data_IF_316343722788
#
_entry.id   IF_316343722788
#
_cell.length_a   1.000
_cell.length_b   1.000
_cell.length_c   1.000
_cell.angle_alpha   90.00
_cell.angle_beta   90.00
_cell.angle_gamma   90.00
#
_symmetry.space_group_name_H-M   'P 1'
#
loop_
_entity.id
_entity.type
_entity.pdbx_description
1 polymer ?
#
# COMPACT_ATOMS: atom_id res chain seq x y z
N UNK A 1 -16.48 -15.29 4.37
CA UNK A 1 -17.23 -14.56 5.03
C UNK A 1 -17.22 -15.23 6.53
N UNK A 2 -18.06 -16.46 6.23
CA UNK A 2 -18.44 -16.41 7.47
C UNK A 2 -17.60 -17.51 8.81
N UNK A 3 -16.47 -17.51 8.01
CA UNK A 3 -15.21 -17.75 9.20
C UNK A 3 -14.47 -16.54 9.52
N UNK A 4 -15.28 -15.25 9.33
CA UNK A 4 -14.27 -14.11 9.93
C UNK A 4 -13.49 -13.24 8.86
N UNK A 5 -13.65 -13.46 7.43
CA UNK A 5 -12.85 -13.10 6.64
C UNK A 5 -13.04 -11.57 6.45
N UNK A 6 -12.12 -10.33 6.17
CA UNK A 6 -12.29 -8.97 6.85
C UNK A 6 -12.70 -8.23 5.24
N UNK A 7 -12.27 -9.17 4.37
CA UNK A 7 -12.84 -8.52 2.91
C UNK A 7 -12.27 -9.53 1.66
N UNK A 8 -12.59 -8.78 0.41
CA UNK A 8 -12.53 -9.70 -0.50
C UNK A 8 -11.46 -8.97 -1.78
N UNK A 9 -10.12 -9.87 -2.09
CA UNK A 9 -9.24 -8.98 -2.90
C UNK A 9 -9.77 -9.33 -4.48
N UNK A 10 -9.53 -8.52 -5.54
CA UNK A 10 -9.90 -8.20 -6.93
C UNK A 10 -8.71 -7.72 -7.39
N UNK A 11 -7.87 -8.09 -8.89
CA UNK A 11 -7.00 -7.36 -9.66
C UNK A 11 -7.89 -7.41 -10.91
N UNK A 12 -8.18 -5.91 -11.30
CA UNK A 12 -8.78 -5.79 -12.40
C UNK A 12 -7.78 -5.93 -14.09
N UNK A 13 -6.29 -5.83 -13.66
CA UNK A 13 -5.37 -6.55 -14.80
C UNK A 13 -4.61 -7.72 -14.37
N UNK A 14 -4.19 -8.19 -15.12
CA UNK A 14 -3.35 -9.76 -14.56
C UNK A 14 -2.56 -9.54 -13.87
N UNK A 15 -2.53 -10.09 -12.79
CA UNK A 15 -1.95 -9.88 -11.09
C UNK A 15 -0.24 -10.22 -11.24
N UNK A 16 0.31 -10.96 -11.92
CA UNK A 16 1.23 -11.30 -12.68
C UNK A 16 1.80 -12.80 -12.01
N UNK A 17 0.28 -13.45 -11.90
CA UNK A 17 -0.22 -15.14 -11.59
C UNK A 17 -1.22 -15.15 -12.15
N UNK A 18 -1.01 -16.72 -12.70
CA UNK A 18 -2.34 -17.09 -14.06
C UNK A 18 -3.20 -17.37 -12.76
N UNK A 19 -3.20 -18.12 -11.60
CA UNK A 19 -4.27 -18.81 -10.74
C UNK A 19 -5.13 -17.49 -10.35
N UNK A 20 -4.65 -16.24 -10.33
CA UNK A 20 -5.53 -15.06 -9.91
C UNK A 20 -6.15 -14.00 -11.17
N UNK A 21 -6.66 -14.32 -12.04
CA UNK A 21 -6.41 -13.75 -13.11
C UNK A 21 -7.76 -12.40 -12.93
N UNK A 22 -7.61 -11.44 -13.90
CA UNK A 22 -8.47 -10.34 -13.76
C UNK A 22 -9.74 -10.27 -13.77
N UNK A 23 -10.71 -9.73 -12.55
CA UNK A 23 -11.68 -9.71 -12.56
C UNK A 23 -12.44 -8.73 -13.72
N UNK A 24 -13.42 -9.11 -14.78
CA UNK A 24 -14.06 -8.35 -15.88
C UNK A 24 -15.31 -7.38 -14.39
N UNK A 25 -16.13 -6.65 -15.19
CA UNK A 25 -16.92 -6.06 -14.89
C UNK A 25 -17.98 -6.84 -14.03
N UNK A 26 -18.28 -7.89 -15.02
CA UNK A 26 -19.43 -8.52 -14.39
C UNK A 26 -19.07 -9.46 -12.90
N UNK A 27 -17.65 -9.58 -13.19
CA UNK A 27 -17.96 -10.19 -11.86
C UNK A 27 -17.59 -9.37 -10.81
N UNK A 28 -17.06 -8.40 -10.99
CA UNK A 28 -16.67 -7.60 -9.84
C UNK A 28 -18.29 -6.85 -9.24
N UNK A 29 -19.22 -6.81 -10.57
CA UNK A 29 -20.73 -6.72 -9.91
C UNK A 29 -21.66 -7.89 -9.39
N UNK A 30 -20.89 -8.79 -9.50
CA UNK A 30 -21.87 -9.86 -8.49
C UNK A 30 -20.83 -10.19 -7.67
N UNK A 31 -19.78 -9.92 -7.43
CA UNK A 31 -18.64 -10.22 -6.08
C UNK A 31 -19.09 -8.86 -4.85
N UNK A 32 -19.50 -7.59 -5.60
CA UNK A 32 -19.63 -6.45 -4.82
C UNK A 32 -21.31 -6.81 -3.98
N UNK A 33 -22.22 -7.08 -4.80
CA UNK A 33 -23.50 -8.15 -4.58
C UNK A 33 -23.17 -8.83 -3.19
N UNK A 34 -22.98 -9.83 -3.64
CA UNK A 34 -22.47 -10.78 -2.61
C UNK A 34 -21.34 -10.04 -1.18
N UNK A 35 -20.55 -9.14 -1.69
CA UNK A 35 -19.76 -8.60 -0.41
C UNK A 35 -20.76 -7.09 0.38
N UNK A 36 -21.70 -6.96 0.15
CA UNK A 36 -22.80 -5.95 0.72
C UNK A 36 -23.39 -6.82 0.99
N UNK A 37 -23.85 -8.19 1.43
CA UNK A 37 -25.03 -8.84 2.11
C UNK A 37 -23.77 -9.04 3.27
N UNK A 38 -22.36 -9.45 3.28
CA UNK A 38 -21.74 -9.99 4.66
C UNK A 38 -21.23 -8.37 5.64
N UNK A 39 -21.85 -7.61 4.55
CA UNK A 39 -20.76 -6.08 4.93
C UNK A 39 -18.91 -5.67 5.16
N UNK A 40 -18.45 -6.41 4.20
CA UNK A 40 -17.05 -6.57 4.16
C UNK A 40 -16.70 -5.79 2.97
N UNK A 41 -15.55 -5.02 2.75
CA UNK A 41 -15.32 -4.45 1.15
C UNK A 41 -15.03 -5.25 0.63
N UNK A 42 -14.63 -5.00 -1.03
CA UNK A 42 -14.19 -5.41 -2.03
C UNK A 42 -12.96 -4.63 -2.06
N UNK A 43 -11.59 -5.16 -2.27
CA UNK A 43 -10.30 -4.52 -2.47
C UNK A 43 -9.73 -4.70 -3.68
N UNK A 44 -9.53 -3.22 -4.16
CA UNK A 44 -9.73 -3.98 -5.94
C UNK A 44 -8.08 -3.02 -6.26
N UNK A 45 -6.95 -3.87 -6.67
CA UNK A 45 -5.98 -2.97 -7.71
C UNK A 45 -6.71 -3.17 -8.93
N UNK A 46 -6.64 -1.17 -8.77
CA UNK A 46 -7.68 -0.63 -10.02
C UNK A 46 -6.68 -0.18 -11.23
N UNK A 47 -6.61 -1.22 -12.14
CA UNK A 47 -5.74 -0.91 -13.39
C UNK A 47 -6.41 -1.88 -14.77
N UNK A 48 -7.41 -1.14 -15.69
CA UNK A 48 -7.69 -1.46 -15.91
C UNK A 48 -7.06 -1.25 -17.78
N UNK A 49 -6.09 -2.55 -18.13
CA UNK A 49 -5.19 -2.57 -19.36
C UNK A 49 -6.05 -2.12 -20.69
N UNK A 50 -5.64 -1.58 -21.41
CA UNK A 50 -5.76 -1.37 -22.71
C UNK A 50 -4.24 -1.04 -23.92
N UNK A 51 -4.63 -1.25 -24.93
CA UNK A 51 -2.76 -1.14 -25.70
C UNK A 51 -2.61 0.01 -25.73
N UNK A 52 -1.37 0.35 -25.84
CA UNK A 52 -0.60 1.63 -25.39
C UNK A 52 0.87 1.52 -25.82
N UNK A 53 0.88 2.21 -26.62
CA UNK A 53 2.29 2.85 -27.89
C UNK A 53 3.25 3.49 -26.80
N UNK A 54 4.13 2.31 -26.64
CA UNK A 54 5.42 3.14 -25.59
C UNK A 54 6.39 3.46 -26.35
N UNK A 55 6.73 4.36 -26.06
CA UNK A 55 8.21 5.33 -26.50
C UNK A 55 9.01 4.16 -27.07
N UNK A 56 9.90 4.55 -28.15
CA UNK A 56 11.13 3.85 -28.60
C UNK A 56 12.56 3.93 -27.50
N UNK A 57 11.90 3.49 -26.19
CA UNK A 57 13.15 3.50 -25.42
C UNK A 57 13.68 1.88 -24.68
N UNK A 58 14.51 1.48 -24.71
CA UNK A 58 15.39 0.30 -23.93
C UNK A 58 13.66 -0.21 -22.90
N UNK A 59 14.07 -1.36 -23.04
CA UNK A 59 12.90 -2.28 -22.01
C UNK A 59 13.62 -2.16 -20.46
N UNK A 60 15.18 -1.54 -20.80
CA UNK A 60 15.43 -0.80 -19.61
C UNK A 60 15.44 0.07 -18.77
N UNK A 61 14.91 0.97 -19.50
CA UNK A 61 14.17 2.05 -19.33
C UNK A 61 13.08 2.21 -18.26
N UNK A 62 13.41 2.88 -17.08
CA UNK A 62 12.32 3.35 -16.47
C UNK A 62 10.82 4.23 -16.92
N UNK A 63 11.42 5.07 -17.67
CA UNK A 63 10.52 5.90 -18.24
C UNK A 63 9.49 4.79 -19.47
N UNK A 64 9.70 3.93 -19.86
CA UNK A 64 9.48 3.06 -21.38
C UNK A 64 8.61 2.32 -20.10
N UNK A 65 8.77 1.59 -19.07
CA UNK A 65 8.25 0.98 -18.07
C UNK A 65 6.78 2.23 -17.67
N UNK A 66 6.99 2.92 -16.58
CA UNK A 66 5.90 3.94 -16.80
C UNK A 66 5.14 4.29 -17.92
N UNK A 67 5.78 4.74 -18.98
CA UNK A 67 4.33 4.93 -20.02
C UNK A 67 3.99 3.58 -20.63
N UNK A 68 4.10 2.27 -19.88
CA UNK A 68 4.06 1.10 -20.53
C UNK A 68 2.17 1.15 -19.64
N UNK A 69 2.32 1.77 -18.66
CA UNK A 69 0.99 1.59 -17.78
C UNK A 69 0.86 2.86 -17.18
N UNK A 70 0.27 3.80 -18.18
CA UNK A 70 -0.18 4.78 -18.25
C UNK A 70 -1.23 5.32 -17.15
N UNK A 71 -1.24 6.57 -16.54
CA UNK A 71 -2.49 6.68 -15.23
C UNK A 71 -3.77 6.59 -15.63
N UNK A 72 -3.82 6.90 -16.85
CA UNK A 72 -5.37 6.56 -17.76
C UNK A 72 -6.25 5.01 -17.31
N UNK A 73 -4.88 4.09 -16.73
CA UNK A 73 -5.62 3.01 -16.65
C UNK A 73 -5.80 2.62 -15.27
N UNK A 74 -5.21 3.25 -14.05
CA UNK A 74 -5.96 3.46 -12.89
C UNK A 74 -7.09 3.94 -12.87
N UNK A 75 -7.34 5.14 -13.55
CA UNK A 75 -8.70 6.31 -13.48
C UNK A 75 -9.54 5.52 -14.02
N UNK A 76 -9.48 4.87 -15.28
CA UNK A 76 -10.84 4.43 -15.45
C UNK A 76 -11.39 3.06 -14.63
N UNK A 77 -9.78 2.56 -14.23
CA UNK A 77 -10.96 1.41 -13.44
C UNK A 77 -11.31 1.65 -12.07
N UNK A 78 -10.52 2.67 -11.71
CA UNK A 78 -11.46 3.68 -10.30
C UNK A 78 -12.80 4.41 -10.62
N UNK A 79 -12.98 5.17 -11.56
CA UNK A 79 -14.17 5.61 -12.23
C UNK A 79 -15.57 4.25 -12.33
N UNK A 80 -14.99 3.18 -12.42
CA UNK A 80 -15.96 2.12 -13.22
C UNK A 80 -16.21 1.41 -11.16
N UNK A 81 -15.26 1.49 -10.77
CA UNK A 81 -15.58 1.06 -9.47
C UNK A 81 -16.31 1.87 -8.78
N UNK A 82 -16.31 2.80 -8.61
CA UNK A 82 -17.47 4.46 -8.39
C UNK A 82 -18.49 3.61 -8.33
N UNK A 83 -18.69 3.36 -10.08
CA UNK A 83 -19.85 3.28 -10.37
C UNK A 83 -20.73 1.84 -10.29
N UNK A 84 -20.23 0.89 -9.89
CA UNK A 84 -20.23 -0.41 -9.52
C UNK A 84 -20.64 -0.28 -7.62
N UNK A 85 -20.04 0.80 -7.29
CA UNK A 85 -20.11 1.17 -5.51
C UNK A 85 -21.63 1.47 -5.15
N UNK A 86 -21.40 2.45 -6.45
CA UNK A 86 -23.23 3.22 -6.67
C UNK A 86 -24.16 2.43 -6.45
N UNK A 87 -23.91 1.22 -7.94
CA UNK A 87 -25.20 0.88 -8.36
C UNK A 87 -25.32 0.52 -6.64
N UNK A 88 -24.48 -0.60 -6.41
CA UNK A 88 -24.66 -2.05 -5.64
C UNK A 88 -24.60 -1.49 -4.07
N UNK A 89 -24.11 -0.18 -3.75
CA UNK A 89 -23.88 0.05 -2.34
C UNK A 89 -23.00 -0.84 -1.60
N UNK A 90 -22.12 -1.20 -2.35
CA UNK A 90 -20.92 -2.58 -1.65
C UNK A 90 -20.30 -1.43 -1.35
N UNK A 91 -19.08 -1.86 -0.01
CA UNK A 91 -18.03 -0.93 0.24
C UNK A 91 -16.74 -1.64 -0.40
N UNK A 92 -16.37 -0.41 -1.54
CA UNK A 92 -15.33 -0.89 -2.25
C UNK A 92 -14.29 -0.19 -1.19
N UNK A 93 -12.76 -0.99 -1.66
CA UNK A 93 -11.38 0.09 -1.18
C UNK A 93 -10.26 -0.04 -2.38
N UNK A 94 -9.96 0.66 -2.91
CA UNK A 94 -9.11 0.91 -3.42
C UNK A 94 -8.21 1.02 -3.16
N UNK A 95 -6.78 0.25 -3.53
CA UNK A 95 -5.80 -0.30 -2.81
C UNK A 95 -4.58 0.28 -3.61
N UNK A 96 -3.49 0.28 -2.56
CA UNK A 96 -2.31 1.09 -3.29
C UNK A 96 -2.08 2.19 -4.48
N UNK A 97 -3.11 3.11 -4.19
CA UNK A 97 -3.44 4.67 -5.60
C UNK A 97 -1.68 5.13 -5.03
N UNK A 98 -1.70 5.22 -6.79
CA UNK A 98 -0.79 5.96 -7.05
C UNK A 98 -1.06 7.12 -7.61
N UNK A 99 -2.05 6.72 -8.77
CA UNK A 99 -2.36 8.20 -9.73
C UNK A 99 -3.19 9.17 -8.61
N UNK A 100 -2.68 10.49 -8.04
CA UNK A 100 -3.22 11.50 -7.80
C UNK A 100 -4.33 11.99 -8.23
N UNK A 101 -4.54 11.90 -9.64
CA UNK A 101 -5.22 12.43 -10.73
C UNK A 101 -6.55 11.72 -10.39
N UNK A 102 -6.89 11.05 -9.70
CA UNK A 102 -7.85 10.30 -9.28
C UNK A 102 -8.44 10.57 -7.90
N UNK A 103 -8.53 11.21 -7.56
CA UNK A 103 -8.42 12.00 -5.97
C UNK A 103 -9.72 13.19 -6.03
N UNK A 104 -10.07 13.76 -7.03
CA UNK A 104 -11.15 15.00 -7.58
C UNK A 104 -11.98 13.71 -7.44
N UNK A 105 -12.31 12.56 -8.52
CA UNK A 105 -13.28 11.80 -8.20
C UNK A 105 -13.83 10.74 -7.00
N UNK A 106 -12.60 10.36 -6.20
CA UNK A 106 -12.72 10.18 -5.44
C UNK A 106 -13.93 10.58 -4.23
N UNK A 107 -13.20 12.27 -4.33
CA UNK A 107 -13.73 13.11 -2.99
C UNK A 107 -15.15 13.15 -3.84
N UNK A 108 -15.68 13.43 -5.19
CA UNK A 108 -16.64 13.89 -5.66
C UNK A 108 -17.63 12.24 -4.94
N UNK A 109 -17.20 11.01 -5.30
CA UNK A 109 -18.35 10.01 -4.61
C UNK A 109 -18.30 10.05 -3.44
N UNK A 110 -17.23 10.31 -2.73
CA UNK A 110 -17.37 10.76 -1.17
C UNK A 110 -18.09 11.47 -0.83
N UNK A 111 -18.47 12.77 -0.94
CA UNK A 111 -19.48 14.15 -0.85
C UNK A 111 -20.75 13.20 -1.49
N UNK A 112 -21.15 11.99 -2.32
CA UNK A 112 -22.07 11.71 -2.61
C UNK A 112 -22.55 10.57 -1.55
N UNK A 113 -22.05 10.72 -0.47
CA UNK A 113 -22.13 8.93 0.33
C UNK A 113 -21.77 7.83 0.12
N UNK A 114 -20.33 7.91 -1.12
CA UNK A 114 -20.69 5.86 -1.08
C UNK A 114 -19.65 5.66 -0.42
N UNK A 115 -19.86 4.17 0.05
CA UNK A 115 -19.10 3.54 0.76
C UNK A 115 -17.48 3.16 0.15
N UNK A 116 -16.50 4.66 -0.14
CA UNK A 116 -15.16 4.27 -0.82
C UNK A 116 -14.26 4.55 0.31
N UNK A 117 -13.63 3.63 0.11
CA UNK A 117 -12.41 4.09 1.19
C UNK A 117 -10.51 4.03 0.11
N UNK A 118 -9.51 4.29 0.57
CA UNK A 118 -8.65 4.67 -0.59
C UNK A 118 -7.20 4.36 0.63
N UNK A 119 -5.91 3.82 0.13
CA UNK A 119 -4.94 3.74 0.69
C UNK A 119 -3.83 3.48 -0.06
N UNK A 120 -2.65 4.22 -0.19
CA UNK A 120 -1.56 4.33 -0.60
C UNK A 120 -0.08 3.78 0.08
N UNK A 121 1.22 4.14 -0.26
CA UNK A 121 1.88 3.44 -0.18
C UNK A 121 3.79 4.18 -0.04
N UNK A 122 4.10 3.65 1.21
CA UNK A 122 5.62 4.50 1.15
C UNK A 122 6.35 5.13 -0.33
N UNK A 123 6.02 3.49 -1.20
CA UNK A 123 7.32 3.88 -2.49
C UNK A 123 6.37 5.23 -2.98
N UNK A 124 5.22 5.38 -3.30
CA UNK A 124 4.60 6.60 -3.72
C UNK A 124 4.63 7.54 -3.12
N UNK A 125 4.82 7.56 -2.36
CA UNK A 125 5.14 8.77 -0.85
C UNK A 125 6.37 9.32 -1.02
N UNK A 126 7.72 8.25 -1.17
CA UNK A 126 8.94 9.08 -0.92
C UNK A 126 9.63 8.95 -2.03
N UNK A 127 9.13 8.08 -2.93
CA UNK A 127 10.31 7.55 -4.80
C UNK A 127 9.56 8.78 -5.71
N UNK A 128 9.94 8.67 -6.52
CA UNK A 128 9.54 9.89 -7.74
C UNK A 128 10.32 9.22 -8.88
N UNK A 129 9.57 9.14 -10.32
CA UNK A 129 9.81 8.68 -11.32
C UNK A 129 10.88 9.64 -11.97
N UNK A 130 11.43 11.03 -11.61
CA UNK A 130 12.91 11.12 -12.07
C UNK A 130 14.05 10.94 -11.41
N UNK A 131 13.91 10.36 -10.36
CA UNK A 131 15.06 9.92 -9.50
C UNK A 131 15.14 8.45 -9.75
N UNK A 132 14.71 7.80 -10.09
CA UNK A 132 14.48 6.36 -10.81
C UNK A 132 15.49 5.81 -11.83
N UNK A 133 16.97 5.45 -11.94
CA UNK A 133 17.46 4.97 -12.88
C UNK A 133 17.77 4.23 -13.73
N UNK A 134 17.29 4.14 -15.19
CA UNK A 134 17.34 2.93 -15.80
C UNK A 134 18.23 1.92 -15.21
N UNK A 135 17.76 0.60 -16.05
CA UNK A 135 18.35 -0.70 -15.65
C UNK A 135 17.89 -1.25 -14.07
N UNK A 136 17.17 -0.23 -13.57
CA UNK A 136 17.19 -0.79 -11.69
C UNK A 136 15.58 -1.58 -11.38
N UNK A 137 15.51 -2.35 -11.85
CA UNK A 137 14.01 -3.21 -11.81
C UNK A 137 13.96 -3.36 -10.27
N UNK A 138 14.52 -3.06 -9.23
CA UNK A 138 14.31 -2.92 -7.82
C UNK A 138 13.00 -1.66 -7.54
N UNK A 139 13.08 -1.23 -8.74
CA UNK A 139 11.83 -0.11 -8.29
C UNK A 139 10.70 -0.22 -8.93
N UNK A 140 10.55 -1.42 -9.74
CA UNK A 140 9.15 -2.16 -10.65
C UNK A 140 8.58 -2.14 -9.27
N UNK A 141 7.06 -1.56 -9.54
CA UNK A 141 5.60 -2.14 -8.76
C UNK A 141 4.84 -1.81 -9.65
N UNK A 142 3.17 -2.20 -9.52
CA UNK A 142 2.30 -2.37 -10.05
C UNK A 142 1.19 -1.75 -9.21
N UNK A 143 0.45 -0.29 -9.36
CA UNK A 143 0.52 0.83 -10.49
C UNK A 143 2.34 1.32 -10.09
N UNK A 144 3.12 1.61 -11.34
CA UNK A 144 4.22 2.39 -11.28
C UNK A 144 4.05 3.56 -10.29
N UNK A 145 5.40 3.95 -10.11
CA UNK A 145 5.98 5.25 -9.18
C UNK A 145 6.32 6.47 -9.99
N UNK A 146 5.41 6.94 -9.66
CA UNK A 146 5.00 8.62 -10.27
C UNK A 146 5.85 9.79 -10.33
N UNK A 147 5.66 10.58 -11.26
CA UNK A 147 6.29 11.94 -11.04
C UNK A 147 6.03 12.58 -9.79
N UNK A 148 7.40 13.39 -9.61
CA UNK A 148 6.78 13.93 -8.36
C UNK A 148 6.32 14.89 -8.28
N UNK A 149 5.62 15.54 -9.00
CA UNK A 149 4.40 16.58 -8.61
C UNK A 149 2.90 15.32 -8.36
N UNK A 150 2.92 14.26 -8.71
CA UNK A 150 1.94 13.17 -8.40
C UNK A 150 2.51 12.90 -6.91
N UNK A 151 3.45 12.92 -6.40
CA UNK A 151 4.02 12.39 -5.05
C UNK A 151 3.49 13.35 -4.36
N UNK A 152 3.99 14.42 -4.45
CA UNK A 152 3.26 15.66 -3.75
C UNK A 152 1.48 16.26 -3.52
N UNK A 153 0.87 15.79 -4.80
CA UNK A 153 -0.54 15.61 -4.51
C UNK A 153 -1.28 14.63 -4.30
N UNK A 154 -0.09 13.41 -3.95
CA UNK A 154 -0.91 12.49 -2.82
C UNK A 154 -0.35 12.31 -1.15
N UNK A 155 0.31 13.13 -0.70
CA UNK A 155 0.70 13.89 0.30
C UNK A 155 -0.65 14.84 0.79
N UNK A 156 -0.59 15.80 -0.08
CA UNK A 156 -2.04 16.66 -0.11
C UNK A 156 -3.20 15.67 0.45
N UNK A 157 -3.92 14.53 -0.82
CA UNK A 157 -4.85 14.04 -0.43
C UNK A 157 -4.36 13.14 1.23
N UNK A 158 -3.56 12.86 1.54
CA UNK A 158 -2.94 12.41 3.03
C UNK A 158 -3.65 13.55 4.33
N UNK A 159 -3.31 14.38 4.29
CA UNK A 159 -3.43 15.55 4.75
C UNK A 159 -5.28 15.91 4.53
N UNK A 160 -5.74 16.04 3.40
CA UNK A 160 -6.57 16.33 3.22
C UNK A 160 -8.00 14.95 3.74
N UNK A 161 -7.41 14.06 3.90
CA UNK A 161 -8.05 13.04 4.70
C UNK A 161 -9.02 12.02 3.02
N UNK A 162 -8.41 12.10 1.95
CA UNK A 162 -8.79 11.65 0.77
C UNK A 162 -8.60 10.09 0.73
N UNK A 163 -7.32 9.93 1.96
CA UNK A 163 -6.18 8.99 1.43
C UNK A 163 -6.45 8.72 2.80
N UNK A 164 -7.04 7.51 2.94
CA UNK A 164 -7.51 6.97 4.70
C UNK A 164 -6.02 6.70 5.34
N UNK A 165 -5.48 5.99 4.69
CA UNK A 165 -4.30 5.04 5.18
C UNK A 165 -2.60 4.88 4.66
N UNK A 166 -1.80 4.74 5.10
CA UNK A 166 -0.72 4.35 4.48
C UNK A 166 -0.22 2.61 4.70
N UNK A 167 -0.33 1.69 3.18
CA UNK A 167 0.23 -0.07 3.87
C UNK A 167 1.77 0.01 2.89
N UNK A 168 2.30 -1.01 3.22
CA UNK A 168 3.69 -1.33 2.74
C UNK A 168 3.35 -1.41 1.08
N UNK A 169 2.04 -2.52 1.15
CA UNK A 169 2.52 -3.43 -0.30
C UNK A 169 3.44 -3.65 -0.32
N UNK A 170 4.07 -4.44 0.45
CA UNK A 170 5.03 -5.79 0.66
C UNK A 170 5.07 -6.41 -0.40
N UNK A 171 5.96 -6.54 -1.18
CA UNK A 171 5.90 -7.81 -1.85
C UNK A 171 7.14 -8.44 -2.49
N UNK A 172 7.68 -9.28 -1.63
CA UNK A 172 8.99 -9.39 -1.30
C UNK A 172 9.14 -10.79 -2.40
N UNK A 173 10.38 -11.05 -3.31
CA UNK A 173 10.50 -12.25 -4.35
C UNK A 173 12.16 -12.48 -4.06
N UNK A 174 12.47 -13.47 -4.70
CA UNK A 174 13.69 -14.45 -4.50
C UNK A 174 14.68 -13.26 -5.74
N UNK A 175 15.80 -12.52 -4.82
CA UNK A 175 16.55 -12.15 -6.20
C UNK A 175 16.43 -11.92 -7.48
N UNK A 176 16.83 -13.28 -7.81
CA UNK A 176 16.52 -14.14 -9.07
C UNK A 176 15.14 -13.40 -9.95
N UNK A 177 14.65 -13.30 -9.28
CA UNK A 177 13.10 -13.00 -10.22
C UNK A 177 13.16 -11.37 -10.50
N UNK A 178 13.98 -10.62 -9.69
CA UNK A 178 13.89 -8.85 -9.99
C UNK A 178 14.97 -8.71 -10.86
N UNK A 179 15.22 -9.73 -12.09
CA UNK A 179 16.51 -9.47 -13.24
C UNK A 179 17.58 -8.62 -12.82
N UNK A 180 18.08 -8.66 -11.71
CA UNK A 180 19.44 -7.38 -11.68
C UNK A 180 20.38 -7.79 -12.68
N UNK A 181 20.74 -8.44 -13.30
CA UNK A 181 21.45 -8.79 -14.44
C UNK A 181 21.51 -8.09 -15.55
N UNK A 182 20.09 -8.36 -16.37
CA UNK A 182 19.76 -7.57 -17.19
C UNK A 182 18.93 -6.00 -17.29
N UNK A 183 18.40 -5.94 -16.00
CA UNK A 183 18.17 -4.36 -15.57
C UNK A 183 16.49 -4.41 -16.49
N UNK A 184 15.84 -5.24 -16.85
CA UNK A 184 14.97 -5.67 -17.71
C UNK A 184 13.45 -5.54 -16.90
N UNK A 185 13.02 -4.18 -16.77
CA UNK A 185 11.30 -3.77 -16.42
C UNK A 185 10.44 -4.81 -16.73
N UNK A 186 10.51 -5.07 -17.83
CA UNK A 186 9.17 -6.40 -18.78
C UNK A 186 9.14 -7.43 -17.98
N UNK A 187 10.52 -8.16 -17.62
CA UNK A 187 10.93 -9.43 -17.36
C UNK A 187 10.84 -9.22 -15.77
N UNK A 188 11.38 -7.98 -15.18
CA UNK A 188 11.43 -8.44 -13.40
C UNK A 188 9.92 -8.62 -13.16
N UNK A 189 9.87 -9.30 -11.77
CA UNK A 189 8.91 -9.31 -10.69
C UNK A 189 8.86 -7.92 -9.97
N UNK A 190 7.40 -7.58 -10.44
CA UNK A 190 6.73 -6.54 -9.93
C UNK A 190 6.27 -6.79 -8.28
N UNK A 191 7.29 -5.34 -7.76
CA UNK A 191 6.80 -5.75 -5.92
C UNK A 191 7.93 -4.87 -5.27
N UNK A 192 7.66 -4.66 -3.68
CA UNK A 192 8.64 -3.17 -3.56
C UNK A 192 8.84 -4.03 -1.77
N UNK A 193 9.97 -4.50 -1.64
CA UNK A 193 9.91 -5.13 -0.10
C UNK A 193 10.17 -3.80 0.64
N UNK A 194 9.47 -3.32 1.61
CA UNK A 194 9.02 -2.12 2.34
C UNK A 194 8.81 -2.43 3.97
N UNK A 195 8.51 -3.74 4.51
CA UNK A 195 7.91 -3.97 5.72
C UNK A 195 8.28 -2.86 7.24
N UNK A 196 9.18 -3.99 6.85
CA UNK A 196 10.23 -3.09 8.08
C UNK A 196 10.49 -1.65 8.25
N UNK A 197 10.20 -1.16 7.04
CA UNK A 197 10.96 0.33 6.54
C UNK A 197 9.92 1.43 6.77
N UNK A 198 8.45 0.84 6.91
CA UNK A 198 7.11 1.58 6.39
C UNK A 198 7.36 2.95 7.76
N UNK A 199 7.74 2.82 8.65
CA UNK A 199 7.65 3.98 9.94
C UNK A 199 8.67 4.51 9.48
N UNK A 200 9.93 4.21 9.65
CA UNK A 200 10.82 5.45 9.15
C UNK A 200 10.65 6.08 7.62
N UNK A 201 10.54 5.53 6.35
CA UNK A 201 10.31 5.84 5.62
C UNK A 201 9.57 7.27 5.36
N UNK A 202 8.08 6.65 6.53
CA UNK A 202 7.21 7.58 5.87
C UNK A 202 7.35 8.65 6.94
N UNK A 203 8.04 8.82 8.28
CA UNK A 203 8.35 9.91 9.07
C UNK A 203 9.29 10.53 8.39
N UNK A 204 10.48 10.28 7.37
CA UNK A 204 11.78 10.52 6.99
C UNK A 204 10.69 12.25 5.91
N UNK A 205 9.77 11.38 5.49
CA UNK A 205 9.04 12.86 4.24
C UNK A 205 8.44 13.46 5.73
N UNK A 206 7.52 12.56 6.24
CA UNK A 206 6.33 13.93 6.91
C UNK A 206 6.70 14.44 7.77
N UNK A 207 7.86 14.55 8.49
CA UNK A 207 8.63 15.48 9.23
C UNK A 207 9.07 16.78 8.56
N UNK A 208 9.85 16.26 7.63
CA UNK A 208 9.91 17.35 6.50
C UNK A 208 9.21 18.03 5.74
N UNK A 209 8.13 17.66 6.03
CA UNK A 209 6.76 18.28 5.58
C UNK A 209 6.05 18.92 6.64
N UNK A 210 6.35 18.88 7.37
CA UNK A 210 5.64 19.45 8.99
C UNK A 210 4.50 18.68 9.40
N UNK A 211 4.97 17.60 9.03
CA UNK A 211 3.39 16.57 9.99
C UNK A 211 3.63 15.97 11.43
N UNK A 212 3.29 15.78 12.15
CA UNK A 212 3.77 15.46 13.21
C UNK A 212 3.44 13.40 13.75
N UNK A 213 3.50 13.45 14.72
CA UNK A 213 3.85 11.64 15.22
C UNK A 213 2.12 11.35 15.43
N UNK A 214 1.18 12.18 15.56
CA UNK A 214 -0.43 11.94 15.38
C UNK A 214 -0.63 11.98 14.60
N UNK A 215 -0.21 12.20 12.72
CA UNK A 215 -0.28 11.81 11.61
C UNK A 215 0.22 10.77 11.09
N UNK A 216 0.87 10.28 11.86
CA UNK A 216 2.10 9.53 11.64
C UNK A 216 0.84 7.80 12.24
N UNK A 217 0.89 8.11 13.61
CA UNK A 217 -0.71 7.20 14.58
C UNK A 217 -1.74 7.12 13.32
N UNK A 218 -2.03 8.40 13.05
CA UNK A 218 -3.61 7.90 12.08
C UNK A 218 -3.05 7.21 10.88
N UNK A 219 -2.02 7.68 10.31
CA UNK A 219 -1.85 6.74 9.04
C UNK A 219 -1.52 5.42 8.94
N UNK A 220 -1.04 5.46 9.71
CA UNK A 220 -0.14 3.72 9.81
C UNK A 220 -0.97 2.78 10.77
N UNK A 221 -1.80 3.43 11.65
CA UNK A 221 -2.25 2.56 13.00
C UNK A 221 -3.71 2.99 12.70
N UNK A 222 -4.43 4.13 13.46
CA UNK A 222 -5.82 4.47 13.50
C UNK A 222 -6.24 3.85 12.39
N UNK A 223 -6.16 4.53 11.31
CA UNK A 223 -6.61 4.22 9.51
C UNK A 223 -6.81 3.10 9.43
N UNK A 224 -5.74 2.40 9.64
CA UNK A 224 -6.09 0.44 9.46
C UNK A 224 -6.92 -0.24 10.11
N UNK A 225 -6.46 -0.02 11.47
CA UNK A 225 -7.68 -0.35 12.66
C UNK A 225 -9.36 0.02 12.00
N UNK A 226 -9.62 1.01 11.61
CA UNK A 226 -10.68 1.31 11.91
C UNK A 226 -11.43 0.93 9.77
N UNK A 227 -10.45 0.55 9.07
CA UNK A 227 -10.71 -0.36 8.01
C UNK A 227 -11.05 -1.95 8.23
N UNK A 228 -10.51 -2.02 9.28
CA UNK A 228 -10.54 -3.37 9.35
C UNK A 228 -11.97 -3.69 10.75
N UNK A 229 -12.20 -2.62 11.17
CA UNK A 229 -13.03 -2.96 12.10
C UNK A 229 -12.36 -3.80 13.55
N UNK A 230 -11.17 -3.35 13.88
CA UNK A 230 -10.81 -3.50 15.14
C UNK A 230 -10.11 -2.62 16.37
N UNK A 231 -10.85 -1.65 15.52
CA UNK A 231 -9.94 -0.16 16.54
C UNK A 231 -10.69 -0.22 17.92
N UNK A 232 -11.68 -0.92 18.07
CA UNK A 232 -11.44 -1.17 19.74
C UNK A 232 -10.73 -2.14 20.64
N UNK A 233 -9.62 -2.62 19.32
CA UNK A 233 -8.76 -3.91 19.99
C UNK A 233 -7.41 -2.84 19.66
N UNK A 234 -7.11 -2.37 18.58
CA UNK A 234 -5.83 -1.98 17.98
C UNK A 234 -5.94 -0.59 17.20
N UNK A 235 -4.62 -0.53 17.47
CA UNK A 235 -4.28 1.21 16.88
C UNK A 235 -4.71 2.41 17.12
N UNK A 236 -4.91 2.16 18.71
CA UNK A 236 -4.69 3.24 19.79
C UNK A 236 -4.09 2.90 20.51
N UNK A 237 -3.66 3.94 21.53
CA UNK A 237 -2.62 3.57 22.77
C UNK A 237 -4.45 4.26 23.43
N UNK A 238 -4.46 3.21 24.44
CA UNK A 238 -6.22 4.10 25.52
C UNK A 238 -5.90 2.25 26.40
N UNK A 239 -6.83 2.63 27.43
CA UNK A 239 -6.92 1.85 27.93
C UNK A 239 -8.00 0.99 27.67
N UNK A 240 -8.01 -0.55 27.68
CA UNK A 240 -8.79 -1.59 27.19
C UNK A 240 -7.85 -2.16 25.84
N UNK A 241 -7.39 -1.47 25.01
CA UNK A 241 -6.65 -1.73 23.65
C UNK A 241 -5.63 -2.67 23.92
N UNK A 242 -5.37 -3.42 22.90
CA UNK A 242 -3.80 -4.51 22.85
C UNK A 242 -2.69 -3.46 23.72
N UNK A 243 -1.41 -3.66 24.49
CA UNK A 243 -0.84 -3.14 24.58
C UNK A 243 0.51 -3.51 23.49
N UNK A 244 -0.10 -3.26 21.81
CA UNK A 244 0.64 -3.35 20.61
C UNK A 244 1.95 -1.95 20.44
N UNK A 245 2.71 -1.85 21.39
CA UNK A 245 3.53 -0.82 21.29
C UNK A 245 4.47 -0.59 20.81
N UNK A 246 5.17 0.78 20.42
CA UNK A 246 6.55 0.45 19.66
C UNK A 246 7.29 1.74 20.23
N UNK A 247 8.18 1.66 20.85
CA UNK A 247 9.27 2.14 21.58
C UNK A 247 10.02 3.13 20.13
N UNK A 248 10.58 4.20 20.13
CA UNK A 248 10.94 4.82 19.23
C UNK A 248 11.48 5.91 19.33
N UNK A 249 13.06 6.25 18.70
CA UNK A 249 13.33 7.59 19.05
C UNK A 249 13.26 8.08 16.81
N UNK A 250 12.47 9.21 17.31
CA UNK A 250 12.16 10.06 16.06
C UNK A 250 13.52 10.58 15.40
N UNK A 251 14.66 10.75 16.23
CA UNK A 251 15.75 11.53 16.16
C UNK A 251 16.54 11.15 14.77
N UNK A 252 16.66 10.02 15.43
CA UNK A 252 17.80 8.99 14.87
C UNK A 252 18.24 9.60 13.36
N UNK A 253 19.12 9.65 13.03
CA UNK A 253 19.29 9.61 11.29
C UNK A 253 20.49 8.47 10.99
N UNK A 254 20.20 7.68 10.16
CA UNK A 254 20.83 6.38 9.40
C UNK A 254 21.05 6.39 8.00
N UNK A 255 21.63 6.32 7.31
CA UNK A 255 21.72 5.37 5.98
C UNK A 255 21.49 4.04 5.94
N UNK A 256 20.20 3.37 4.97
CA UNK A 256 20.15 2.57 4.85
C UNK A 256 20.98 1.87 4.36
N UNK A 257 21.45 0.39 5.32
CA UNK A 257 22.44 -0.63 4.93
C UNK A 257 21.72 -1.82 4.70
N UNK A 258 22.40 -2.48 4.00
CA UNK A 258 21.69 -4.05 4.18
C UNK A 258 21.68 -4.92 5.50
N UNK A 259 22.47 -4.54 6.35
CA UNK A 259 22.46 -4.98 7.67
C UNK A 259 21.20 -4.68 8.48
N UNK A 260 20.33 -3.53 7.98
CA UNK A 260 19.17 -3.05 8.86
C UNK A 260 18.03 -3.82 8.29
N UNK A 261 17.95 -4.48 7.00
CA UNK A 261 16.94 -4.91 6.57
C UNK A 261 17.27 -6.50 7.26
N UNK A 262 15.83 -6.78 7.99
CA UNK A 262 15.53 -8.06 8.29
C UNK A 262 14.34 -9.04 7.40
N UNK A 263 14.23 -8.66 6.55
CA UNK A 263 13.26 -9.24 5.34
C UNK A 263 14.03 -10.45 4.70
N UNK A 264 13.41 -11.55 4.62
CA UNK A 264 14.09 -12.55 3.70
C UNK A 264 14.91 -12.24 2.61
N UNK A 265 14.03 -11.58 1.83
CA UNK A 265 14.86 -11.11 0.46
C UNK A 265 15.37 -9.78 0.45
N UNK A 266 16.53 -9.09 1.01
CA UNK A 266 16.94 -7.72 1.47
C UNK A 266 17.18 -7.27 0.14
N UNK A 267 16.56 -7.49 -1.34
CA UNK A 267 16.46 -6.88 -1.92
C UNK A 267 15.15 -5.08 -2.17
N UNK A 268 15.78 -3.70 -2.14
CA UNK A 268 14.77 -3.09 -1.90
C UNK A 268 14.98 -2.05 -2.20
N UNK A 269 14.63 -0.37 -2.65
CA UNK A 269 14.41 0.31 -3.47
C UNK A 269 15.68 1.54 -2.71
N UNK A 270 15.00 1.35 -1.16
CA UNK A 270 15.69 2.50 -0.81
C UNK A 270 16.80 2.57 -0.25
N UNK A 271 17.85 0.73 -0.33
CA UNK A 271 19.24 1.19 0.14
C UNK A 271 20.06 2.66 -0.31
N UNK A 272 20.56 2.70 0.45
CA UNK A 272 21.67 4.08 0.71
C UNK A 272 20.68 5.17 0.79
N UNK A 273 19.41 5.66 0.88
CA UNK A 273 18.29 6.68 1.72
C UNK A 273 19.03 6.81 2.87
N UNK A 274 18.80 7.93 3.32
CA UNK A 274 18.91 8.59 4.35
C UNK A 274 17.55 8.89 5.10
N UNK A 275 17.82 7.93 6.45
CA UNK A 275 16.61 8.05 6.98
C UNK A 275 16.77 8.00 8.17
N UNK A 276 15.47 8.93 8.90
CA UNK A 276 14.79 9.21 10.42
C UNK A 276 14.03 8.16 10.76
N UNK A 277 14.11 8.32 12.18
CA UNK A 277 13.59 7.32 12.93
C UNK A 277 14.07 6.28 13.44
N UNK A 278 14.31 5.41 14.66
CA UNK A 278 14.97 4.16 14.68
C UNK A 278 13.68 3.32 15.56
N UNK A 279 13.49 2.25 15.56
CA UNK A 279 12.52 1.12 16.08
C UNK A 279 13.44 1.00 17.13
N UNK A 280 13.33 1.37 18.18
CA UNK A 280 14.26 0.40 19.85
C UNK A 280 13.56 -0.20 20.18
N UNK A 281 12.19 -0.80 20.84
CA UNK A 281 12.08 -1.84 21.06
C UNK A 281 10.29 -2.13 20.41
N UNK A 282 9.58 -3.32 20.53
CA UNK A 282 8.56 -3.86 20.25
C UNK A 282 7.68 -4.55 21.24
N UNK A 283 6.53 -3.98 21.61
CA UNK A 283 5.70 -4.83 22.26
C UNK A 283 4.48 -5.44 21.29
N UNK A 284 4.02 -6.25 21.85
CA UNK A 284 3.10 -7.22 21.16
C UNK A 284 1.99 -7.89 22.54
N UNK A 285 1.08 -6.80 22.48
CA UNK A 285 -0.08 -7.45 23.56
C UNK A 285 0.72 -7.53 24.91
N UNK A 286 1.50 -6.44 24.88
CA UNK A 286 2.13 -6.06 26.39
C UNK A 286 4.02 -6.79 26.65
N UNK A 287 4.19 -8.16 25.87
CA UNK A 287 5.23 -8.86 25.55
C UNK A 287 6.40 -8.30 24.82
N UNK A 288 7.20 -8.35 25.00
CA UNK A 288 8.38 -7.99 24.43
C UNK A 288 8.76 -8.81 23.14
N UNK A 289 8.24 -8.28 21.90
CA UNK A 289 8.92 -8.89 20.83
C UNK A 289 9.78 -8.32 19.75
N UNK A 290 10.39 -7.24 20.19
CA UNK A 290 11.95 -6.89 19.90
C UNK A 290 12.19 -6.01 20.86
N UNK A 291 14.06 -6.69 20.92
CA UNK A 291 14.56 -5.65 21.92
C UNK A 291 15.96 -5.12 21.35
N UNK A 292 17.08 -4.92 22.27
CA UNK A 292 18.44 -5.40 21.77
C UNK A 292 18.97 -6.50 21.87
N UNK A 293 18.46 -7.65 22.44
CA UNK A 293 18.88 -9.07 21.68
C UNK A 293 18.17 -9.42 20.36
N UNK A 294 17.71 -8.62 19.85
CA UNK A 294 16.77 -8.82 18.70
C UNK A 294 15.42 -9.43 18.80
N UNK A 295 14.72 -10.21 17.67
CA UNK A 295 13.37 -10.79 17.74
C UNK A 295 13.15 -11.63 18.68
N UNK A 296 12.15 -12.01 19.53
CA UNK A 296 11.44 -12.94 20.37
C UNK A 296 10.61 -13.58 19.75
N UNK A 297 10.37 -14.99 20.16
CA UNK A 297 9.81 -15.92 19.37
C UNK A 297 8.60 -15.54 18.80
N UNK A 298 8.25 -15.73 17.31
CA UNK A 298 6.70 -15.15 16.98
C UNK A 298 5.79 -15.59 18.30
N UNK A 299 4.46 -15.39 17.90
CA UNK A 299 3.65 -15.14 18.92
C UNK A 299 2.17 -14.53 18.20
N UNK A 300 1.96 -14.54 16.93
CA UNK A 300 1.12 -13.70 16.27
C UNK A 300 -0.17 -14.86 16.35
N UNK A 301 -1.54 -13.96 16.45
CA UNK A 301 -2.80 -14.78 16.29
C UNK A 301 -3.63 -14.41 15.40
N UNK A 302 -4.65 -14.99 15.13
CA UNK A 302 -5.35 -14.53 13.49
C UNK A 302 -6.70 -13.14 14.34
N UNK A 303 -6.59 -12.55 14.02
CA UNK A 303 -7.87 -10.89 14.11
C UNK A 303 -8.75 -11.80 12.70
N UNK A 304 -10.07 -12.19 13.56
CA UNK A 304 -11.13 -12.42 12.27
C UNK A 304 -11.89 -11.66 12.72
N UNK A 305 -13.09 -11.39 11.57
CA UNK A 305 -14.36 -10.59 11.98
C UNK A 305 -14.87 -11.41 12.67
N UNK A 306 -15.71 -10.54 13.38
CA UNK A 306 -16.57 -11.49 14.73
C UNK A 306 -18.03 -11.01 14.26
N UNK A 307 -18.80 -11.62 13.43
CA UNK A 307 -19.92 -11.80 12.76
C UNK A 307 -20.92 -11.94 14.21
N UNK A 308 -21.65 -11.15 14.47
CA UNK A 308 -23.36 -11.27 15.47
C UNK A 308 -23.82 -11.89 14.66
N UNK A 309 -24.19 -13.43 14.99
CA UNK A 309 -24.93 -14.48 14.33
C UNK A 309 -26.66 -13.36 15.13
N UNK A 310 -27.05 -12.18 13.90
CA UNK A 310 -28.35 -11.82 14.45
C UNK A 310 -29.67 -12.85 13.59
#
# INVERSE_FOLDING_TARGET
MQRGTLGGKAFMCHSGIDEFPAADEETLRQSLKIFKRYDVPLLAHAEITSEVALPALPTTSYKCYLASRPTSWEIDAIEMLIRLCRETGAHVHIVHLSAADALPMIKEAREEGLPLTVETCPHYLCLQAEDIPDASPLYKCAPPIREKANRDALWQGLKDGLIDFVISDHSPCPTTMKELESGDYFKAWGGISSLDLGLSLLWTEASERGYGLTDIARWLCEGPARFTGIEAQKGNLAPGTDADIVIWDPEVEYTLQREHLVTRHAATPYLGMSLKGQVKKVYLRGEVALDEEGFHPPRGQALLHQHSNT
#
